data_IF_149080115682
#
_entry.id   IF_149080115682
#
_cell.length_a   1.000
_cell.length_b   1.000
_cell.length_c   1.000
_cell.angle_alpha   90.00
_cell.angle_beta   90.00
_cell.angle_gamma   90.00
#
_symmetry.space_group_name_H-M   'P 1'
#
loop_
_entity.id
_entity.type
_entity.pdbx_description
1 polymer ?
#
# COMPACT_ATOMS: atom_id res chain seq x y z
N UNK A 1 17.72 25.47 -16.52
CA UNK A 1 17.06 26.00 -15.72
C UNK A 1 16.16 26.25 -16.96
N UNK A 2 14.50 25.80 -17.15
CA UNK A 2 13.27 26.16 -17.96
C UNK A 2 13.01 27.46 -17.90
N UNK A 3 12.86 28.62 -18.50
CA UNK A 3 11.80 29.70 -17.67
C UNK A 3 10.59 30.50 -18.76
N UNK A 4 9.97 30.64 -18.70
CA UNK A 4 8.74 31.02 -19.42
C UNK A 4 7.78 32.14 -18.93
N UNK A 5 7.87 33.81 -19.73
CA UNK A 5 7.48 34.80 -18.90
C UNK A 5 6.31 34.71 -20.32
N UNK A 6 5.62 35.06 -19.63
CA UNK A 6 3.76 35.13 -20.43
C UNK A 6 3.72 36.81 -20.41
N UNK A 7 4.36 37.90 -20.21
CA UNK A 7 4.22 39.09 -19.28
C UNK A 7 3.34 39.03 -18.18
N UNK A 8 2.57 38.63 -17.81
CA UNK A 8 1.51 38.37 -16.52
C UNK A 8 2.25 37.42 -15.65
N UNK A 9 2.68 36.18 -15.65
CA UNK A 9 3.23 35.31 -14.89
C UNK A 9 4.63 34.63 -15.55
N UNK A 10 5.79 34.67 -14.74
CA UNK A 10 7.30 34.15 -14.59
C UNK A 10 6.91 32.85 -14.39
N UNK A 11 7.25 31.43 -15.04
CA UNK A 11 7.45 30.33 -14.77
C UNK A 11 8.93 29.80 -14.83
N UNK A 12 8.89 29.55 -13.81
CA UNK A 12 10.68 28.81 -13.54
C UNK A 12 10.84 27.66 -12.57
N UNK A 13 11.33 26.55 -13.74
CA UNK A 13 11.57 25.49 -13.68
C UNK A 13 12.94 24.54 -13.62
N UNK A 14 13.54 24.05 -13.25
CA UNK A 14 14.84 23.30 -12.91
C UNK A 14 15.14 22.20 -14.21
N UNK A 15 15.97 21.62 -14.83
CA UNK A 15 15.81 20.77 -15.83
C UNK A 15 15.10 19.62 -15.60
N UNK A 16 15.44 18.78 -14.45
CA UNK A 16 14.25 17.64 -14.26
C UNK A 16 12.97 18.23 -14.22
N UNK A 17 13.02 19.19 -13.93
CA UNK A 17 11.09 19.32 -14.07
C UNK A 17 10.56 19.13 -12.57
N UNK A 18 11.50 18.84 -11.25
CA UNK A 18 10.97 18.64 -9.88
C UNK A 18 11.09 19.51 -8.99
N UNK A 19 11.23 20.61 -9.23
CA UNK A 19 11.23 22.51 -9.05
C UNK A 19 10.62 23.18 -10.27
N UNK A 20 9.75 23.71 -9.00
CA UNK A 20 9.21 24.96 -10.14
C UNK A 20 8.79 26.38 -9.47
N UNK A 21 8.35 27.19 -9.75
CA UNK A 21 8.07 28.64 -8.93
C UNK A 21 7.50 29.27 -10.02
N UNK A 22 6.42 29.67 -9.91
CA UNK A 22 5.61 30.91 -10.53
C UNK A 22 5.26 32.29 -9.83
N UNK A 23 5.85 33.31 -10.39
CA UNK A 23 5.85 34.74 -10.22
C UNK A 23 4.38 35.34 -10.59
N UNK A 24 3.59 35.90 -10.33
CA UNK A 24 2.57 36.15 -10.48
C UNK A 24 2.60 38.26 -10.24
N UNK A 25 2.96 39.05 -11.25
CA UNK A 25 2.96 39.74 -11.60
C UNK A 25 1.39 41.41 -11.12
N UNK A 26 0.59 40.85 -11.15
CA UNK A 26 -1.08 40.87 -11.15
C UNK A 26 -1.02 40.60 -9.54
N UNK A 27 -1.05 39.48 -9.48
CA UNK A 27 -1.34 39.30 -7.90
C UNK A 27 -0.45 39.63 -6.94
N UNK A 28 1.25 39.88 -7.54
CA UNK A 28 2.21 40.30 -6.47
C UNK A 28 2.46 39.04 -5.64
N UNK A 29 1.88 37.62 -5.86
CA UNK A 29 2.67 36.47 -5.13
C UNK A 29 3.75 35.54 -5.98
N UNK A 30 4.45 35.25 -5.43
CA UNK A 30 4.90 34.30 -5.56
C UNK A 30 4.79 32.61 -4.88
N UNK A 31 4.76 31.90 -5.66
CA UNK A 31 4.76 30.50 -5.32
C UNK A 31 5.75 30.01 -5.70
N UNK A 32 6.34 29.20 -4.44
CA UNK A 32 7.44 28.08 -4.65
C UNK A 32 7.25 26.75 -3.87
N UNK A 33 7.68 25.88 -4.72
CA UNK A 33 7.58 24.62 -4.61
C UNK A 33 8.23 23.77 -3.21
N UNK A 34 9.04 24.37 -2.54
CA UNK A 34 9.60 24.89 -1.39
C UNK A 34 9.02 25.15 -0.51
N UNK A 35 7.65 25.84 -0.19
CA UNK A 35 6.53 26.11 0.64
C UNK A 35 5.37 25.44 0.00
N UNK A 36 5.07 24.44 -0.76
CA UNK A 36 3.81 23.46 -1.34
C UNK A 36 4.43 22.33 -0.50
N UNK A 37 3.18 22.07 0.62
CA UNK A 37 3.13 20.86 1.80
C UNK A 37 2.26 19.91 0.47
N UNK A 38 3.53 18.55 0.61
CA UNK A 38 2.97 17.91 -0.32
C UNK A 38 0.81 17.17 0.00
N UNK A 39 0.12 17.13 -1.03
CA UNK A 39 -1.03 16.97 -0.77
C UNK A 39 -1.05 16.00 0.30
N UNK A 40 -1.95 15.74 1.55
CA UNK A 40 -2.20 15.00 2.21
C UNK A 40 -2.79 13.42 1.88
N UNK A 41 -3.32 13.52 0.82
CA UNK A 41 -3.48 12.13 0.10
C UNK A 41 -2.13 11.87 -0.31
N UNK A 42 -0.98 12.63 -1.01
CA UNK A 42 0.60 12.03 -1.47
C UNK A 42 1.59 11.88 -0.31
N UNK A 43 1.06 12.67 0.95
CA UNK A 43 1.77 11.99 2.29
C UNK A 43 1.30 11.07 2.86
N UNK A 44 -0.16 10.89 2.83
CA UNK A 44 -0.30 9.50 3.37
C UNK A 44 0.01 8.05 2.42
N UNK A 45 0.01 8.45 0.92
CA UNK A 45 0.61 7.22 0.00
C UNK A 45 2.15 6.81 0.39
N UNK A 46 2.79 7.94 0.22
CA UNK A 46 4.37 8.14 0.67
C UNK A 46 4.34 6.93 2.17
N UNK A 47 3.60 7.34 3.08
CA UNK A 47 3.84 6.61 4.50
C UNK A 47 3.41 5.46 4.24
N UNK A 48 1.83 4.78 3.52
CA UNK A 48 1.74 3.51 3.20
C UNK A 48 2.89 3.02 2.55
N UNK A 49 2.92 3.28 1.99
CA UNK A 49 4.36 2.73 0.69
C UNK A 49 5.61 2.44 1.50
N UNK A 50 5.92 3.70 2.36
CA UNK A 50 7.54 3.04 3.16
C UNK A 50 7.12 2.16 4.28
N UNK A 51 5.69 1.97 4.92
CA UNK A 51 5.64 0.85 5.82
C UNK A 51 5.23 -0.52 5.20
N UNK A 52 4.93 -0.62 4.10
CA UNK A 52 4.97 -2.11 3.07
C UNK A 52 6.32 -2.01 2.53
N UNK A 53 7.25 -1.27 3.00
CA UNK A 53 8.52 -1.47 2.22
C UNK A 53 9.60 -2.00 3.56
N UNK A 54 9.12 -1.29 5.07
CA UNK A 54 9.29 -1.93 6.28
C UNK A 54 9.23 -3.50 6.23
N UNK A 55 8.13 -3.70 6.21
CA UNK A 55 7.47 -5.48 6.27
C UNK A 55 7.88 -5.97 5.78
N UNK A 56 8.34 -5.37 4.07
CA UNK A 56 9.34 -6.49 3.42
C UNK A 56 10.86 -6.67 3.56
N UNK A 57 11.25 -5.77 4.95
CA UNK A 57 12.62 -6.05 5.01
C UNK A 57 12.51 -6.86 6.05
N UNK A 58 11.38 -7.80 6.86
CA UNK A 58 11.25 -8.52 7.94
C UNK A 58 11.90 -9.84 7.50
N UNK A 59 12.65 -10.53 8.30
CA UNK A 59 12.88 -11.79 8.09
C UNK A 59 12.91 -12.67 9.28
N UNK A 60 13.22 -14.25 8.73
CA UNK A 60 13.42 -15.19 9.66
C UNK A 60 12.44 -15.17 11.13
N UNK A 61 12.78 -14.80 12.43
CA UNK A 61 11.81 -14.90 13.35
C UNK A 61 10.92 -13.78 13.43
N UNK A 62 11.60 -12.27 12.94
CA UNK A 62 10.83 -11.03 13.48
C UNK A 62 9.74 -11.29 12.27
N UNK A 63 9.89 -11.85 10.90
CA UNK A 63 8.98 -11.84 9.64
C UNK A 63 8.04 -13.12 10.33
N UNK A 64 8.20 -14.06 11.04
CA UNK A 64 7.57 -14.97 11.57
C UNK A 64 6.46 -14.42 12.67
N UNK A 65 7.25 -13.50 13.44
CA UNK A 65 6.35 -13.17 14.60
C UNK A 65 5.28 -12.53 14.17
N UNK A 66 5.74 -11.15 13.08
CA UNK A 66 4.84 -10.24 12.59
C UNK A 66 3.53 -10.78 11.98
N UNK A 67 3.78 -11.90 10.91
CA UNK A 67 2.57 -12.51 10.02
C UNK A 67 1.50 -13.37 11.13
N UNK A 68 3.18 -14.15 11.93
CA UNK A 68 1.88 -15.57 12.93
C UNK A 68 1.73 -15.25 14.16
N UNK A 69 1.75 -14.08 14.79
CA UNK A 69 1.73 -14.24 16.40
C UNK A 69 0.89 -12.57 16.42
N UNK A 70 1.35 -11.63 15.57
CA UNK A 70 0.59 -10.39 15.39
C UNK A 70 -0.36 -10.11 14.17
N UNK A 71 -1.23 -9.41 14.75
CA UNK A 71 -2.93 -8.77 14.23
C UNK A 71 -2.24 -7.53 13.14
N UNK A 72 -2.27 -7.53 11.87
CA UNK A 72 -2.01 -6.87 10.65
C UNK A 72 -3.20 -7.35 9.72
N UNK A 73 -3.44 -5.70 9.41
CA UNK A 73 -4.85 -6.04 8.16
C UNK A 73 -3.91 -5.50 7.17
N UNK A 74 -3.89 -5.81 6.27
CA UNK A 74 -3.50 -5.78 4.59
C UNK A 74 -4.76 -5.51 3.65
N UNK A 75 -4.75 -4.36 3.84
CA UNK A 75 -6.20 -3.84 2.48
C UNK A 75 -5.18 -4.24 1.07
N UNK A 76 -5.96 -4.62 0.12
CA UNK A 76 -5.84 -4.29 -1.52
C UNK A 76 -6.88 -4.25 -2.25
N UNK A 77 -6.94 -2.78 -3.05
CA UNK A 77 -7.98 -3.39 -4.19
C UNK A 77 -7.58 -4.18 -5.16
N UNK A 78 -8.94 -5.30 -5.16
CA UNK A 78 -9.11 -6.28 -6.42
C UNK A 78 -9.86 -5.72 -7.40
N UNK A 79 -9.70 -5.83 -8.69
CA UNK A 79 -10.69 -5.23 -9.75
C UNK A 79 -11.62 -6.67 -9.78
N UNK A 80 -11.54 -7.66 -9.20
CA UNK A 80 -12.87 -8.63 -9.63
C UNK A 80 -13.73 -8.39 -8.11
N UNK A 81 -13.22 -8.13 -6.98
CA UNK A 81 -13.71 -8.08 -5.52
C UNK A 81 -13.26 -6.58 -4.77
N UNK A 82 -14.31 -6.16 -4.49
CA UNK A 82 -14.36 -4.40 -3.80
C UNK A 82 -13.00 -4.86 -2.96
N UNK A 83 -12.88 -3.70 -2.27
CA UNK A 83 -11.95 -3.69 -1.39
C UNK A 83 -11.89 -5.38 -0.26
N UNK A 84 -10.32 -5.74 -0.77
CA UNK A 84 -10.24 -6.99 0.29
C UNK A 84 -9.29 -6.98 1.43
N UNK A 85 -9.68 -7.49 2.54
CA UNK A 85 -8.37 -7.31 3.77
C UNK A 85 -8.25 -8.52 3.94
N UNK A 86 -6.97 -9.05 4.58
CA UNK A 86 -6.47 -9.77 4.87
C UNK A 86 -5.74 -9.52 5.73
N UNK A 87 -6.55 -10.12 7.11
CA UNK A 87 -6.11 -10.08 8.77
C UNK A 87 -5.02 -11.15 9.51
N UNK A 88 -3.86 -10.87 9.65
CA UNK A 88 -2.82 -11.73 10.39
C UNK A 88 -3.07 -12.58 11.08
N UNK A 89 -2.39 -13.30 11.99
CA UNK A 89 -1.91 -13.81 13.14
C UNK A 89 -2.74 -14.94 13.09
N UNK A 90 -2.70 -15.60 14.19
CA UNK A 90 -2.77 -17.23 14.79
C UNK A 90 -4.26 -17.67 14.47
N UNK A 91 -4.99 -16.85 14.68
CA UNK A 91 -6.54 -16.86 14.04
C UNK A 91 -6.51 -15.66 12.96
N UNK A 92 -6.27 -16.02 11.78
CA UNK A 92 -6.35 -15.20 10.51
C UNK A 92 -7.92 -15.39 9.59
N UNK A 93 -8.37 -13.90 9.18
CA UNK A 93 -9.09 -13.79 8.38
C UNK A 93 -8.75 -13.00 7.35
N UNK A 94 -10.29 -13.04 6.50
CA UNK A 94 -10.24 -12.20 5.49
C UNK A 94 -11.64 -11.68 5.16
N UNK A 95 -11.46 -10.44 5.32
CA UNK A 95 -13.08 -9.05 4.93
C UNK A 95 -12.81 -9.04 3.70
N UNK A 96 -13.94 -9.77 2.70
CA UNK A 96 -14.51 -9.88 0.69
C UNK A 96 -15.62 -9.52 1.03
N UNK A 97 -16.08 -7.86 0.47
CA UNK A 97 -17.41 -7.55 0.00
C UNK A 97 -18.29 -7.37 1.63
N UNK A 98 -17.50 -6.93 2.78
CA UNK A 98 -18.45 -6.93 3.61
C UNK A 98 -18.29 -8.03 4.46
N UNK A 99 -18.09 -9.06 4.02
CA UNK A 99 -18.29 -10.75 4.80
C UNK A 99 -17.23 -10.60 5.60
N UNK A 100 -16.58 -11.75 6.36
CA UNK A 100 -15.80 -11.99 7.37
C UNK A 100 -15.80 -13.23 7.18
N UNK A 101 -14.69 -13.84 6.59
CA UNK A 101 -14.26 -15.49 6.47
C UNK A 101 -12.89 -15.68 7.09
N UNK A 102 -13.50 -16.71 8.74
CA UNK A 102 -12.24 -16.80 9.03
C UNK A 102 -10.98 -18.08 8.20
N UNK A 103 -10.17 -17.92 8.43
CA UNK A 103 -9.25 -18.81 7.82
C UNK A 103 -8.71 -19.86 9.26
N UNK A 104 -7.90 -20.74 8.48
CA UNK A 104 -7.70 -21.82 9.10
C UNK A 104 -5.82 -22.44 8.78
N UNK A 105 -4.92 -23.02 9.34
CA UNK A 105 -3.94 -23.34 8.81
C UNK A 105 -3.08 -22.41 8.61
N UNK A 106 -2.53 -21.21 9.29
CA UNK A 106 -2.10 -20.29 8.73
C UNK A 106 -0.23 -20.99 9.18
N UNK A 107 0.15 -20.13 8.04
CA UNK A 107 1.79 -20.89 7.81
C UNK A 107 3.06 -19.75 7.68
N UNK A 108 3.62 -19.72 8.08
CA UNK A 108 4.95 -18.94 7.61
C UNK A 108 6.20 -20.30 6.88
N UNK A 109 6.76 -19.98 6.01
CA UNK A 109 7.01 -21.14 5.06
C UNK A 109 8.83 -20.53 5.29
N UNK A 110 8.97 -19.51 5.63
CA UNK A 110 10.50 -18.47 5.59
C UNK A 110 10.33 -17.85 4.57
N UNK A 111 9.33 -17.80 3.37
CA UNK A 111 9.50 -16.84 2.54
C UNK A 111 7.53 -16.02 2.44
N UNK A 112 6.95 -16.70 2.33
CA UNK A 112 5.20 -16.60 2.48
C UNK A 112 4.52 -16.55 3.81
N UNK A 113 3.83 -16.08 3.97
CA UNK A 113 2.46 -15.76 4.83
C UNK A 113 1.26 -17.10 4.04
N UNK A 114 0.77 -17.81 4.64
CA UNK A 114 -0.67 -18.05 4.01
C UNK A 114 -1.66 -18.83 4.82
N UNK A 115 -2.55 -18.87 4.73
CA UNK A 115 -3.81 -19.46 5.47
C UNK A 115 -5.08 -19.90 4.09
N UNK A 116 -5.78 -20.83 4.63
CA UNK A 116 -7.09 -21.74 4.32
C UNK A 116 -8.10 -20.61 4.43
N UNK A 117 -9.28 -20.33 3.36
CA UNK A 117 -10.53 -19.39 4.02
C UNK A 117 -11.40 -20.35 3.35
N UNK A 118 -12.85 -19.94 3.34
CA UNK A 118 -14.15 -20.32 2.23
C UNK A 118 -14.19 -22.18 2.70
N UNK A 119 -14.00 -22.36 4.01
CA UNK A 119 -14.23 -23.89 3.63
C UNK A 119 -13.08 -24.61 3.55
N UNK A 120 -11.67 -24.11 3.47
CA UNK A 120 -10.43 -23.93 2.41
C UNK A 120 -10.56 -25.04 1.36
N UNK A 121 -11.30 -23.94 0.39
CA UNK A 121 -11.32 -24.35 -0.90
C UNK A 121 -11.19 -22.50 -1.55
N UNK A 122 -10.05 -21.92 -0.92
CA UNK A 122 -9.36 -20.90 -0.90
C UNK A 122 -8.43 -20.63 -0.33
N UNK A 123 -7.59 -20.05 -0.53
CA UNK A 123 -6.07 -19.40 0.11
C UNK A 123 -5.43 -18.36 0.01
N UNK A 124 -5.32 -17.65 0.83
CA UNK A 124 -4.55 -16.12 0.85
C UNK A 124 -3.31 -16.30 1.45
N UNK A 125 -2.27 -15.57 0.50
CA UNK A 125 -0.93 -15.41 0.53
C UNK A 125 -0.24 -13.76 0.63
N UNK A 126 0.31 -13.93 1.40
CA UNK A 126 1.16 -12.82 1.76
C UNK A 126 2.88 -12.77 1.41
N UNK A 127 3.54 -12.59 0.29
CA UNK A 127 4.44 -12.73 -0.36
C UNK A 127 5.40 -11.34 0.10
N UNK A 128 6.25 -10.88 0.49
CA UNK A 128 6.99 -9.53 0.77
C UNK A 128 8.08 -9.53 -0.39
N UNK A 129 8.79 -10.25 -1.28
CA UNK A 129 9.16 -9.91 -2.22
C UNK A 129 8.48 -9.47 -3.71
N UNK A 130 7.45 -9.53 -3.72
CA UNK A 130 6.55 -9.05 -4.72
C UNK A 130 6.08 -8.06 -5.34
N UNK A 131 7.15 -6.85 -6.60
CA UNK A 131 7.35 -5.58 -6.68
C UNK A 131 5.98 -4.57 -6.92
N UNK A 132 4.74 -5.46 -7.09
CA UNK A 132 3.22 -4.74 -6.87
C UNK A 132 2.16 -5.44 -6.52
N UNK A 133 1.86 -6.91 -5.52
CA UNK A 133 1.11 -7.58 -5.19
C UNK A 133 1.40 -8.73 -4.31
N UNK A 134 1.17 -8.08 -3.05
CA UNK A 134 2.03 -8.58 -1.73
C UNK A 134 0.68 -9.34 -0.81
N UNK A 135 -0.52 -9.09 -1.27
CA UNK A 135 -1.62 -9.97 -1.43
C UNK A 135 -2.41 -10.76 -2.33
N UNK A 136 -2.45 -11.83 -2.49
CA UNK A 136 -2.77 -12.98 -3.57
C UNK A 136 -3.58 -13.75 -2.72
N UNK A 137 -4.90 -14.22 -3.27
CA UNK A 137 -5.92 -14.80 -3.11
C UNK A 137 -6.19 -15.72 -4.37
N UNK A 138 -5.88 -16.95 -4.32
CA UNK A 138 -6.38 -18.35 -4.75
C UNK A 138 -7.30 -19.01 -4.73
N UNK A 139 -7.95 -19.31 -5.66
CA UNK A 139 -9.31 -20.26 -5.83
C UNK A 139 -9.00 -21.24 -6.51
N UNK A 140 -8.72 -22.47 -6.67
CA UNK A 140 -8.33 -23.72 -7.68
C UNK A 140 -7.23 -23.01 -8.60
N UNK A 141 -7.22 -23.09 -9.74
CA UNK A 141 -6.33 -22.76 -10.90
C UNK A 141 -6.15 -20.91 -11.14
N UNK A 142 -7.30 -20.29 -10.43
CA UNK A 142 -7.15 -19.09 -10.53
C UNK A 142 -6.70 -17.97 -9.68
N UNK A 143 -6.41 -17.07 -9.77
CA UNK A 143 -5.36 -16.10 -8.90
C UNK A 143 -6.35 -14.48 -8.69
N UNK A 144 -6.49 -13.92 -7.62
CA UNK A 144 -7.06 -12.55 -7.35
C UNK A 144 -6.13 -11.70 -6.36
N UNK A 145 -6.37 -10.62 -6.57
CA UNK A 145 -5.46 -9.56 -5.67
C UNK A 145 -4.16 -9.27 -6.51
N UNK A 146 -4.75 -8.15 -7.31
CA UNK A 146 -3.57 -7.29 -8.35
C UNK A 146 -3.38 -5.91 -7.88
N UNK A 147 -4.15 -4.96 -6.64
CA UNK A 147 -4.00 -3.73 -6.27
C UNK A 147 -2.61 -3.59 -5.76
N UNK A 148 -1.99 -2.56 -5.24
CA UNK A 148 -0.77 -2.23 -4.13
C UNK A 148 -1.58 -2.81 -2.61
N UNK A 149 -0.71 -2.99 -1.80
CA UNK A 149 -1.06 -3.68 -0.37
C UNK A 149 -0.63 -2.20 0.09
N UNK A 150 -1.90 -2.01 1.30
CA UNK A 150 -1.57 -0.92 2.63
C UNK A 150 -1.34 -1.69 3.99
N UNK A 151 -0.99 -1.06 4.61
CA UNK A 151 -1.84 -1.74 6.39
C UNK A 151 -2.70 -0.80 6.75
N UNK A 152 -3.48 -1.61 7.44
CA UNK A 152 -4.77 -0.85 7.56
C UNK A 152 -4.49 -0.75 9.14
N UNK A 153 -4.51 0.29 9.75
CA UNK A 153 -4.65 0.37 11.35
C UNK A 153 -6.14 0.24 12.27
N UNK A 154 -6.85 0.32 11.22
CA UNK A 154 -8.63 1.03 11.62
C UNK A 154 -8.50 -0.10 12.90
N UNK A 155 -8.08 -1.20 12.65
CA UNK A 155 -8.31 -2.47 13.40
C UNK A 155 -7.19 -3.05 14.73
N UNK A 156 -6.34 -1.70 15.15
CA UNK A 156 -5.36 -1.82 15.91
C UNK A 156 -5.88 -2.04 17.82
N UNK A 157 -6.85 -1.59 17.95
CA UNK A 157 -7.30 -1.18 18.97
C UNK A 157 -8.70 -2.20 19.26
#
# INVERSE_FOLDING_TARGET
>A
MLMVDDKTKVFAANQQKTEFAVSDRIAKTTEQWANCKPDAAVAQLKKEDKEIAEVQKLSGSKAKSYFMNEKHAFLTNCMVWNDVTMITGKAPAMVIAGSIHMGSNPRWDGKEYSFKFNGGSMIARFTPSEPKHKLLIQAGDKFYGCGPSTVDHTFDD
#
